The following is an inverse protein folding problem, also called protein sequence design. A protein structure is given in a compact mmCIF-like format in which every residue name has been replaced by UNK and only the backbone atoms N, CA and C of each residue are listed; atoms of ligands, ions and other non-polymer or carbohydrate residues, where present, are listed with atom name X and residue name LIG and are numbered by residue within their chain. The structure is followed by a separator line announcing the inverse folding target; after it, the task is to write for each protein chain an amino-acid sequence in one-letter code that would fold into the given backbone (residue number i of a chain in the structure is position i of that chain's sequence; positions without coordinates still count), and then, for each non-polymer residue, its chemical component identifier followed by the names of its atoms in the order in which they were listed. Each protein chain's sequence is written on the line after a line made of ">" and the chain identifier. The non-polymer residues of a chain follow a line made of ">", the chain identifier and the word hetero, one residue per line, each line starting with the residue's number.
data_IF_305813441375
#
_entry.id   IF_305813441375
#
_cell.length_a   1.000
_cell.length_b   1.000
_cell.length_c   1.000
_cell.angle_alpha   90.00
_cell.angle_beta   90.00
_cell.angle_gamma   90.00
#
_symmetry.space_group_name_H-M   'P 1'
#
loop_
_entity.id
_entity.type
_entity.pdbx_description
1 polymer ?
#
# COMPACT_ATOMS: atom_id res chain seq x y z
N UNK A 1 -0.85 -14.58 12.10
CA UNK A 1 -1.90 -14.18 10.54
C UNK A 1 -0.67 -12.81 10.06
N UNK A 2 0.10 -13.39 9.12
CA UNK A 2 1.10 -12.49 8.74
C UNK A 2 0.67 -11.23 7.84
N UNK A 3 0.72 -10.48 8.07
CA UNK A 3 0.10 -8.99 6.57
C UNK A 3 0.53 -8.90 5.77
N UNK A 4 -0.67 -8.73 5.15
CA UNK A 4 -0.47 -8.89 3.40
C UNK A 4 0.05 -7.86 2.67
N UNK A 5 0.99 -8.35 1.90
CA UNK A 5 1.48 -7.66 1.00
C UNK A 5 0.71 -6.48 0.00
N UNK A 6 1.23 -5.31 -0.05
CA UNK A 6 0.52 -4.72 -1.32
C UNK A 6 1.10 -4.95 -2.75
N UNK A 7 0.06 -5.43 -3.54
CA UNK A 7 0.38 -5.99 -4.42
C UNK A 7 -0.23 -4.94 -6.19
N UNK A 8 -0.76 -4.40 -5.62
CA UNK A 8 -1.50 -3.28 -6.46
C UNK A 8 -2.86 -3.16 -6.65
N UNK A 9 -3.53 -4.49 -6.11
CA UNK A 9 -4.64 -4.91 -6.30
C UNK A 9 -5.80 -4.65 -5.32
N UNK A 10 -5.29 -3.24 -4.62
CA UNK A 10 -5.84 -3.19 -3.47
C UNK A 10 -5.67 -1.85 -3.35
N UNK A 11 -6.78 -0.38 -2.89
CA UNK A 11 -6.44 0.58 -3.31
C UNK A 11 -5.86 1.21 -2.19
N UNK A 12 -4.71 2.13 -2.91
CA UNK A 12 -3.63 2.18 -1.11
C UNK A 12 -4.10 2.80 -0.01
N UNK A 13 -4.97 3.99 -0.11
CA UNK A 13 -5.53 4.42 1.06
C UNK A 13 -6.22 3.17 2.07
N UNK A 14 -7.11 2.03 1.88
CA UNK A 14 -7.47 1.01 2.61
C UNK A 14 -6.22 -0.18 2.98
N UNK A 15 -5.32 -0.08 2.25
CA UNK A 15 -3.83 -0.83 2.69
C UNK A 15 -3.32 -0.22 3.27
N UNK A 16 -3.14 1.32 3.57
CA UNK A 16 -1.92 2.12 4.86
C UNK A 16 -3.08 2.06 5.88
N UNK A 17 -4.52 2.41 5.73
CA UNK A 17 -5.24 1.84 6.81
C UNK A 17 -5.03 0.50 7.92
N UNK A 18 -4.81 -0.10 6.97
CA UNK A 18 -4.83 -1.72 7.21
C UNK A 18 -3.56 -1.88 7.81
N UNK A 19 -2.38 -1.25 7.37
CA UNK A 19 -1.27 -1.38 7.97
C UNK A 19 -1.00 -0.19 9.35
N UNK A 20 -1.83 0.46 9.21
CA UNK A 20 -1.87 1.43 10.78
C UNK A 20 -2.23 0.87 11.52
N UNK A 21 -3.30 -0.07 11.46
CA UNK A 21 -4.04 -1.11 12.16
C UNK A 21 -3.59 -2.06 12.87
N UNK A 22 -2.93 -2.77 12.04
CA UNK A 22 -2.00 -4.13 12.33
C UNK A 22 -0.66 -3.17 13.29
N UNK A 23 -0.41 -2.23 12.87
CA UNK A 23 1.15 -1.39 13.89
C UNK A 23 -0.01 -0.95 15.52
N UNK A 24 -1.13 -0.88 15.64
CA UNK A 24 -1.81 -0.88 16.50
C UNK A 24 -1.91 -1.77 17.68
N UNK A 25 -2.61 -3.05 16.76
CA UNK A 25 -2.76 -4.45 17.38
C UNK A 25 -1.70 -4.84 17.64
N UNK A 26 -0.32 -4.74 17.17
CA UNK A 26 0.78 -5.13 17.46
C UNK A 26 1.46 -4.83 18.94
N UNK A 27 0.61 -3.90 19.12
CA UNK A 27 1.04 -3.68 20.91
C UNK A 27 2.41 -3.14 21.03
N UNK A 28 3.47 -3.02 20.00
CA UNK A 28 5.04 -2.93 20.34
C UNK A 28 5.13 -1.35 20.37
N UNK A 29 6.28 -0.55 20.61
CA UNK A 29 6.94 0.67 20.50
C UNK A 29 7.32 0.56 18.85
N UNK A 30 7.02 0.14 17.86
CA UNK A 30 7.34 0.47 16.35
C UNK A 30 8.09 1.06 15.93
N UNK A 31 9.17 1.55 16.50
CA UNK A 31 9.80 3.24 15.83
C UNK A 31 10.42 3.36 14.71
N UNK A 32 9.95 2.28 13.89
CA UNK A 32 10.35 2.09 12.58
C UNK A 32 9.15 1.71 11.44
N UNK A 33 8.26 2.51 11.74
CA UNK A 33 7.03 1.70 11.08
C UNK A 33 7.20 1.77 9.59
N UNK A 34 7.66 3.18 8.98
CA UNK A 34 7.98 2.86 7.65
C UNK A 34 8.80 2.30 7.04
N UNK A 35 9.82 1.86 7.75
CA UNK A 35 10.72 0.69 6.42
C UNK A 35 10.11 -0.55 7.26
N UNK A 36 9.19 -0.88 7.92
CA UNK A 36 8.43 -2.22 7.80
C UNK A 36 7.35 -2.10 6.36
N UNK A 37 6.60 -0.72 6.39
CA UNK A 37 5.93 -0.79 5.48
C UNK A 37 6.08 -0.99 4.58
N UNK A 38 7.44 -0.46 3.88
CA UNK A 38 8.09 -0.75 2.86
C UNK A 38 8.58 -2.29 2.68
N UNK A 39 8.79 -2.85 3.50
CA UNK A 39 8.78 -4.39 3.51
C UNK A 39 7.68 -5.12 3.25
N UNK A 40 5.95 -4.60 2.92
CA UNK A 40 5.33 -5.46 3.06
C UNK A 40 4.93 -4.74 1.70
N UNK A 41 5.38 -3.80 0.28
CA UNK A 41 5.20 -3.70 -0.62
C UNK A 41 6.04 -4.77 -1.47
N UNK A 42 5.02 -5.50 -2.76
CA UNK A 42 5.65 -5.98 -3.64
C UNK A 42 6.82 -5.72 -4.15
N UNK A 43 8.10 -6.41 -4.13
CA UNK A 43 9.20 -6.16 -4.96
C UNK A 43 9.46 -5.85 -6.19
N UNK A 44 8.11 -6.08 -7.19
CA UNK A 44 7.97 -5.79 -8.32
C UNK A 44 7.40 -4.35 -8.43
N UNK A 45 6.86 -3.31 -7.52
CA UNK A 45 6.32 -2.37 -7.15
C UNK A 45 8.00 -1.59 -7.25
N UNK A 46 8.50 -0.40 -7.99
CA UNK A 46 9.27 0.18 -7.91
C UNK A 46 9.14 1.30 -6.68
N UNK A 47 9.52 1.83 -5.36
CA UNK A 47 9.40 2.76 -5.03
C UNK A 47 10.74 3.65 -5.11
N UNK A 48 10.34 5.20 -4.86
CA UNK A 48 11.81 6.18 -5.28
C UNK A 48 12.50 5.94 -4.13
N UNK A 49 14.08 6.00 -4.34
CA UNK A 49 14.73 5.92 -3.08
C UNK A 49 14.84 6.51 -1.41
N UNK A 50 13.80 8.37 -1.81
CA UNK A 50 13.53 8.51 -0.94
C UNK A 50 11.58 8.85 -0.14
N UNK A 51 11.52 8.74 0.71
CA UNK A 51 10.35 9.34 1.55
C UNK A 51 10.26 9.13 2.80
N UNK A 52 10.50 9.72 3.62
CA UNK A 52 9.88 9.99 4.99
C UNK A 52 8.78 10.17 5.75
N UNK A 53 7.43 8.85 5.22
CA UNK A 53 5.88 9.02 6.00
C UNK A 53 5.26 8.11 4.70
N UNK A 54 4.31 7.27 5.63
CA UNK A 54 3.59 6.96 5.09
C UNK A 54 2.49 7.32 4.33
N UNK A 55 2.49 8.88 4.48
CA UNK A 55 1.07 9.08 3.68
C UNK A 55 2.04 9.54 1.92
N UNK A 56 3.24 9.96 2.42
CA UNK A 56 4.41 9.80 0.89
C UNK A 56 4.70 8.52 0.51
N UNK A 57 4.46 7.45 1.05
CA UNK A 57 4.14 5.93 0.49
C UNK A 57 2.98 5.87 0.22
N UNK A 58 1.63 6.05 0.60
CA UNK A 58 0.69 6.15 -0.10
C UNK A 58 0.11 7.09 -1.65
N UNK A 59 1.08 7.80 -1.21
CA UNK A 59 0.68 8.90 -3.07
C UNK A 59 1.82 7.97 -4.10
N UNK A 60 2.93 7.22 -3.56
CA UNK A 60 3.70 6.52 -4.49
C UNK A 60 2.71 5.39 -5.01
N UNK A 61 2.66 4.86 -3.66
CA UNK A 61 1.43 3.46 -4.62
C UNK A 61 0.03 3.59 -5.26
N UNK A 62 -0.22 5.23 -5.44
CA UNK A 62 -1.21 5.72 -6.24
C UNK A 62 -0.48 6.07 -7.38
N UNK A 63 0.51 6.57 -7.46
CA UNK A 63 0.92 6.69 -8.84
C UNK A 63 1.69 5.85 -9.80
N UNK A 64 1.66 4.52 -9.04
CA UNK A 64 2.13 2.94 -9.61
C UNK A 64 1.32 2.41 -10.41
N UNK A 65 2.06 2.10 -11.32
CA UNK A 65 1.36 1.20 -13.12
C UNK A 65 0.43 0.44 -12.31
N UNK A 66 0.81 -0.91 -11.42
CA UNK A 66 -0.02 -1.45 -11.33
C UNK A 66 -1.59 -1.24 -10.65
N UNK A 67 -1.25 -0.02 -9.42
CA UNK A 67 -2.66 0.04 -8.99
C UNK A 67 -3.54 1.15 -10.21
N UNK A 68 -2.76 1.55 -11.23
CA UNK A 68 -3.45 2.36 -12.39
C UNK A 68 -3.77 0.98 -13.27
N UNK A 69 -3.58 0.13 -13.47
CA UNK A 69 -4.11 -0.87 -14.29
C UNK A 69 -5.47 -1.43 -13.36
N UNK A 70 -5.68 -2.16 -12.21
CA UNK A 70 -6.06 -2.33 -11.17
C UNK A 70 -7.41 -1.48 -11.42
N UNK A 71 -7.32 0.19 -11.14
CA UNK A 71 -8.57 1.19 -11.23
C UNK A 71 -9.01 1.12 -12.26
N UNK A 72 -8.36 0.83 -13.21
CA UNK A 72 -8.85 1.05 -14.69
C UNK A 72 -9.65 0.33 -15.18
N UNK A 73 -9.66 -1.28 -14.52
CA UNK A 73 -9.95 -2.38 -14.78
C UNK A 73 -11.19 -2.63 -14.35
N UNK A 74 -11.16 -1.84 -12.98
CA UNK A 74 -12.70 -1.89 -12.19
C UNK A 74 -13.67 -1.20 -12.96
N UNK A 75 -12.98 0.23 -13.19
CA UNK A 75 -14.34 1.67 -13.57
C UNK A 75 -14.78 0.82 -14.99
N UNK A 76 -13.61 0.11 -15.88
CA UNK A 76 -14.35 -0.36 -16.62
C UNK A 76 -15.46 -1.56 -16.67
N UNK A 77 -15.78 -2.28 -15.81
CA UNK A 77 -16.31 -3.69 -15.20
C UNK A 77 -17.66 -2.72 -14.42
N UNK A 78 -17.27 -1.84 -13.81
CA UNK A 78 -18.38 -0.94 -13.55
C UNK A 78 -19.72 0.09 -14.69
N UNK A 79 -18.83 0.27 -15.64
CA UNK A 79 -19.50 0.86 -16.22
C UNK A 79 -20.06 -0.02 -17.28
N UNK A 80 -19.97 -1.52 -17.01
CA UNK A 80 -21.05 -2.53 -17.88
C UNK A 80 -21.46 -3.89 -17.07
N UNK A 81 -22.19 -2.75 -16.13
CA UNK A 81 -22.63 -3.38 -15.29
C UNK A 81 -24.37 -2.68 -15.08
#
# INVERSE_FOLDING_TARGET
>A
MDFPKYDGNIHPNEWINDIKRYFALRNTNINDRLGIAISFVDPIISLPAEFDSLDKLCNVLKEDISFTVFKNTNERMLQSL
#
